data_IF_069948340761
#
_entry.id   IF_069948340761
#
_cell.length_a   1.000
_cell.length_b   1.000
_cell.length_c   1.000
_cell.angle_alpha   90.00
_cell.angle_beta   90.00
_cell.angle_gamma   90.00
#
_symmetry.space_group_name_H-M   'P 1'
#
loop_
_entity.id
_entity.type
_entity.pdbx_description
1 polymer ?
#
# COMPACT_ATOMS: atom_id res chain seq x y z
N UNK A 1 -9.14 -2.60 -11.14
CA UNK A 1 -8.47 -3.09 -12.37
C UNK A 1 -6.98 -3.32 -12.70
N UNK A 2 -6.77 -1.71 -13.18
CA UNK A 2 -5.19 -1.64 -13.82
C UNK A 2 -4.29 -1.85 -12.83
N UNK A 3 -4.63 -1.98 -11.59
CA UNK A 3 -3.92 -2.03 -10.11
C UNK A 3 -3.59 -3.91 -10.16
N UNK A 4 -4.82 -4.28 -9.96
CA UNK A 4 -4.53 -5.89 -9.92
C UNK A 4 -3.52 -6.44 -11.33
N UNK A 5 -4.32 -6.04 -12.33
CA UNK A 5 -3.30 -6.17 -13.53
C UNK A 5 -1.72 -6.07 -13.59
N UNK A 6 -1.04 -4.66 -12.92
CA UNK A 6 0.18 -4.36 -12.67
C UNK A 6 0.67 -5.58 -11.53
N UNK A 7 0.08 -5.88 -10.38
CA UNK A 7 0.62 -6.49 -9.28
C UNK A 7 0.57 -7.99 -9.78
N UNK A 8 -0.32 -8.86 -10.72
CA UNK A 8 -0.27 -9.90 -11.73
C UNK A 8 0.61 -10.47 -12.49
N UNK A 9 1.13 -9.10 -13.84
CA UNK A 9 2.00 -8.78 -14.59
C UNK A 9 3.35 -8.74 -13.58
N UNK A 10 3.80 -8.06 -12.44
CA UNK A 10 5.19 -8.25 -11.46
C UNK A 10 5.01 -9.84 -11.15
N UNK A 11 4.35 -10.48 -10.68
CA UNK A 11 4.69 -11.60 -10.04
C UNK A 11 4.54 -12.55 -11.51
N UNK A 12 3.89 -12.42 -12.49
CA UNK A 12 3.88 -13.47 -13.38
C UNK A 12 5.50 -13.22 -14.29
N UNK A 13 6.38 -11.98 -14.59
CA UNK A 13 7.79 -11.98 -14.61
C UNK A 13 8.42 -12.22 -13.81
N UNK A 14 8.64 -11.96 -12.44
CA UNK A 14 8.99 -12.51 -11.22
C UNK A 14 8.77 -13.87 -11.36
N UNK A 15 7.78 -14.64 -11.57
CA UNK A 15 7.91 -16.38 -11.35
C UNK A 15 8.70 -16.31 -12.87
N UNK A 16 8.21 -15.95 -14.22
CA UNK A 16 8.91 -16.51 -14.95
C UNK A 16 10.90 -16.31 -14.88
N UNK A 17 10.86 -15.01 -14.67
CA UNK A 17 12.78 -14.89 -14.74
C UNK A 17 13.01 -15.76 -13.14
N UNK A 18 12.44 -16.10 -12.29
CA UNK A 18 12.84 -16.86 -11.28
C UNK A 18 13.13 -18.40 -12.12
N UNK A 19 12.53 -19.07 -13.22
CA UNK A 19 12.03 -20.28 -13.49
C UNK A 19 13.01 -20.10 -14.58
N UNK A 20 13.29 -19.12 -15.20
CA UNK A 20 14.08 -19.29 -16.79
C UNK A 20 15.30 -18.92 -16.40
N UNK A 21 16.15 -18.48 -15.35
CA UNK A 21 17.24 -17.66 -14.99
C UNK A 21 17.06 -17.50 -13.38
N UNK A 22 17.33 -18.71 -12.85
CA UNK A 22 17.26 -18.72 -11.18
C UNK A 22 18.70 -17.63 -10.60
N UNK A 23 19.89 -18.00 -11.51
CA UNK A 23 21.34 -17.78 -11.08
C UNK A 23 20.96 -15.46 -10.96
N UNK A 24 20.27 -15.14 -11.62
CA UNK A 24 20.35 -13.74 -11.84
C UNK A 24 19.78 -13.43 -10.40
N UNK A 25 18.68 -13.86 -10.21
CA UNK A 25 18.37 -13.61 -8.27
C UNK A 25 18.90 -13.56 -7.40
N UNK A 26 19.48 -15.03 -7.16
CA UNK A 26 20.43 -15.69 -6.47
C UNK A 26 21.63 -15.21 -6.34
N UNK A 27 22.37 -14.93 -7.56
CA UNK A 27 23.94 -14.08 -7.10
C UNK A 27 24.01 -13.13 -6.75
N UNK A 28 22.76 -12.06 -6.83
CA UNK A 28 22.71 -10.68 -6.72
C UNK A 28 22.82 -10.54 -5.18
N UNK A 29 24.56 -9.90 -5.23
CA UNK A 29 24.62 -9.60 -3.57
C UNK A 29 23.45 -8.24 -3.16
N UNK A 30 23.34 -7.42 -3.62
CA UNK A 30 22.25 -6.26 -3.36
C UNK A 30 21.34 -6.56 -3.03
N UNK A 31 20.33 -7.90 -3.60
CA UNK A 31 19.54 -8.56 -3.07
C UNK A 31 19.68 -9.28 -2.24
N UNK A 32 20.59 -10.27 -1.61
CA UNK A 32 21.05 -10.78 -0.44
C UNK A 32 20.86 -10.31 0.18
N UNK A 33 21.80 -8.82 0.70
CA UNK A 33 21.49 -7.81 1.78
C UNK A 33 20.49 -7.23 2.25
N UNK A 34 19.96 -6.81 0.87
CA UNK A 34 18.53 -5.59 0.99
C UNK A 34 17.65 -6.49 1.45
N UNK A 35 17.39 -7.92 1.10
CA UNK A 35 15.68 -8.72 1.58
C UNK A 35 16.41 -9.46 2.76
N UNK A 36 16.31 -8.53 3.62
CA UNK A 36 16.48 -9.00 5.21
C UNK A 36 15.56 -8.40 5.98
N UNK A 37 16.14 -7.98 6.78
CA UNK A 37 16.05 -6.90 7.75
C UNK A 37 15.51 -5.72 7.63
N UNK A 38 16.10 -4.93 6.43
CA UNK A 38 16.41 -3.59 5.62
C UNK A 38 14.89 -3.32 4.79
N UNK A 39 14.45 -5.11 4.38
CA UNK A 39 13.55 -4.77 3.59
C UNK A 39 11.72 -4.88 4.73
N UNK A 40 12.03 -5.33 5.52
CA UNK A 40 11.00 -5.24 6.70
C UNK A 40 11.36 -3.83 7.50
N UNK A 41 12.04 -3.21 7.49
CA UNK A 41 12.50 -1.67 7.96
C UNK A 41 11.48 -0.80 6.80
N UNK A 42 11.79 -0.69 5.74
CA UNK A 42 11.41 -0.14 4.59
C UNK A 42 9.71 -0.56 4.77
N UNK A 43 9.18 -1.84 4.80
CA UNK A 43 7.58 -2.22 4.40
C UNK A 43 7.55 -1.64 6.11
N UNK A 44 7.61 -1.22 7.33
CA UNK A 44 7.47 -1.14 8.36
C UNK A 44 6.93 0.18 8.09
N UNK A 45 7.74 1.55 7.96
CA UNK A 45 7.27 2.49 7.44
C UNK A 45 6.69 2.92 6.70
N UNK A 46 6.57 2.06 5.93
CA UNK A 46 5.42 2.32 4.67
C UNK A 46 3.59 2.24 5.08
N UNK A 47 3.91 0.90 5.68
CA UNK A 47 2.47 0.49 6.43
C UNK A 47 2.11 1.54 7.86
N UNK A 48 3.51 2.12 8.69
CA UNK A 48 2.84 2.77 9.60
C UNK A 48 2.33 3.98 9.01
N UNK A 49 3.02 4.90 8.13
CA UNK A 49 2.79 6.23 7.66
C UNK A 49 0.96 5.54 6.66
N UNK A 50 0.80 5.02 6.14
CA UNK A 50 -0.52 4.49 5.13
C UNK A 50 -1.32 4.61 6.16
N UNK A 51 -1.35 3.71 7.51
CA UNK A 51 -2.31 3.35 8.46
C UNK A 51 -2.47 5.19 9.45
N UNK A 52 -1.50 5.96 9.17
CA UNK A 52 -1.89 7.15 10.05
C UNK A 52 -2.59 8.15 8.49
N UNK A 53 -2.37 8.36 7.90
CA UNK A 53 -2.64 8.32 6.37
C UNK A 53 -4.25 8.05 6.24
N UNK A 54 -4.70 6.93 6.77
CA UNK A 54 -5.51 6.14 6.36
C UNK A 54 -6.76 6.74 7.49
N UNK A 55 -6.17 6.62 8.33
CA UNK A 55 -6.74 7.91 9.78
C UNK A 55 -7.49 8.95 9.74
N UNK A 56 -6.25 9.85 9.00
CA UNK A 56 -6.79 11.51 8.76
C UNK A 56 -7.47 11.36 7.17
N UNK A 57 -7.51 10.29 6.42
CA UNK A 57 -8.59 10.07 5.46
C UNK A 57 -9.64 9.98 5.67
N UNK A 58 -10.23 9.42 6.85
CA UNK A 58 -11.39 9.24 7.83
C UNK A 58 -12.09 10.15 7.79
N UNK A 59 -11.27 10.77 8.87
CA UNK A 59 -11.56 11.91 9.12
C UNK A 59 -12.38 13.88 8.86
N UNK A 60 -11.20 13.38 7.43
CA UNK A 60 -11.12 14.70 6.14
C UNK A 60 -12.67 14.56 5.35
N UNK A 61 -12.30 12.53 5.19
CA UNK A 61 -13.86 12.59 4.52
C UNK A 61 -15.18 12.82 5.18
N UNK A 62 -15.28 12.76 6.29
CA UNK A 62 -16.55 13.15 7.65
C UNK A 62 -16.44 14.49 7.40
N UNK A 63 -15.77 15.10 7.37
CA UNK A 63 -15.96 17.22 7.44
C UNK A 63 -16.37 17.09 5.81
N UNK A 64 -16.15 16.68 4.63
CA UNK A 64 -16.37 16.48 3.32
C UNK A 64 -17.78 16.53 3.41
N UNK A 65 -18.36 15.93 3.91
CA UNK A 65 -19.39 14.53 3.73
C UNK A 65 -20.69 15.85 4.04
N UNK A 66 -20.30 16.40 5.59
CA UNK A 66 -21.32 17.46 6.50
C UNK A 66 -20.98 18.80 5.71
N UNK A 67 -20.10 18.66 4.69
CA UNK A 67 -20.01 20.61 4.30
C UNK A 67 -20.75 20.20 2.90
N UNK A 68 -20.55 19.52 2.38
CA UNK A 68 -20.69 19.39 0.83
C UNK A 68 -22.43 19.12 0.47
N UNK A 69 -23.21 18.07 1.53
CA UNK A 69 -24.14 16.72 1.22
C UNK A 69 -25.60 17.88 1.88
N UNK A 70 -26.32 18.25 1.05
CA UNK A 70 -27.78 18.60 1.92
C UNK A 70 -28.03 17.25 2.30
N UNK A 71 -28.09 16.37 1.46
CA UNK A 71 -29.01 14.87 1.61
C UNK A 71 -27.68 13.83 2.69
N UNK A 72 -27.88 13.80 3.71
CA UNK A 72 -27.12 13.40 4.85
C UNK A 72 -26.56 11.79 4.30
N UNK A 73 -28.23 11.00 3.38
CA UNK A 73 -27.96 9.71 2.79
C UNK A 73 -26.67 9.59 1.82
N UNK A 74 -27.14 10.61 0.99
CA UNK A 74 -26.56 10.57 -0.44
C UNK A 74 -25.00 10.79 0.15
N UNK A 75 -24.66 11.49 0.76
CA UNK A 75 -23.28 11.96 1.45
C UNK A 75 -22.74 10.63 2.08
N UNK A 76 -23.42 9.88 2.50
CA UNK A 76 -22.51 8.99 3.93
C UNK A 76 -22.61 7.95 2.79
N UNK A 77 -23.20 7.47 1.70
CA UNK A 77 -23.14 6.19 1.06
C UNK A 77 -21.28 6.70 -0.46
N UNK A 78 -21.86 7.41 -0.88
CA UNK A 78 -20.20 7.97 -0.96
C UNK A 78 -19.47 7.73 -0.69
N UNK A 79 -19.17 8.43 0.83
CA UNK A 79 -18.04 8.19 1.45
C UNK A 79 -17.86 6.75 1.88
N UNK A 80 -18.75 5.99 2.36
CA UNK A 80 -18.83 4.11 2.68
C UNK A 80 -18.08 3.47 1.33
N UNK A 81 -18.39 4.30 0.07
CA UNK A 81 -17.48 3.65 -1.11
C UNK A 81 -16.07 3.55 -1.18
N UNK A 82 -15.69 4.77 -0.93
CA UNK A 82 -14.36 5.25 -0.81
C UNK A 82 -13.23 4.57 0.54
N UNK A 83 -13.89 5.12 1.68
CA UNK A 83 -13.58 3.55 2.91
C UNK A 83 -13.71 2.81 2.74
N UNK A 84 -14.46 1.59 1.99
CA UNK A 84 -14.31 0.28 1.38
C UNK A 84 -13.28 0.45 0.70
N UNK A 85 -12.67 0.95 -0.13
CA UNK A 85 -11.61 0.84 -0.74
C UNK A 85 -10.63 1.16 -0.25
N UNK A 86 -10.41 2.70 0.96
CA UNK A 86 -9.27 2.41 1.50
C UNK A 86 -9.06 1.62 2.50
N UNK A 87 -10.23 1.04 3.12
CA UNK A 87 -9.72 -0.08 4.26
C UNK A 87 -9.42 -1.27 3.23
N UNK A 88 -9.96 -1.85 2.07
CA UNK A 88 -9.39 -2.86 1.37
C UNK A 88 -7.61 -2.63 1.03
N UNK A 89 -7.43 -1.40 0.76
CA UNK A 89 -6.13 -1.06 0.53
C UNK A 89 -5.40 -1.36 1.96
N UNK A 90 -6.15 -0.81 3.20
CA UNK A 90 -4.59 -0.82 4.07
C UNK A 90 -4.75 -2.39 4.45
N UNK A 91 -5.45 -3.20 4.32
CA UNK A 91 -5.49 -4.18 4.78
C UNK A 91 -4.90 -5.31 3.89
N UNK A 92 -5.06 -4.91 2.51
CA UNK A 92 -3.72 -5.24 1.59
C UNK A 92 -2.75 -5.09 2.15
N UNK A 93 -1.99 -4.37 2.47
CA UNK A 93 -0.89 -3.45 2.77
C UNK A 93 -0.43 -4.82 4.21
N UNK A 94 -1.34 -4.26 4.90
CA UNK A 94 -1.21 -5.46 6.33
C UNK A 94 -0.74 -6.90 6.08
N UNK A 95 -0.98 -7.53 5.16
CA UNK A 95 -1.42 -8.16 4.90
C UNK A 95 0.08 -8.88 4.22
N UNK A 96 0.53 -8.22 3.20
CA UNK A 96 2.02 -7.46 2.24
C UNK A 96 3.00 -8.15 3.87
N UNK A 97 2.79 -7.24 4.36
CA UNK A 97 3.83 -7.28 5.61
C UNK A 97 3.83 -8.80 6.33
N UNK A 98 2.72 -8.98 6.82
CA UNK A 98 2.54 -10.44 7.17
C UNK A 98 3.61 -10.95 6.49
N UNK A 99 3.07 -11.36 5.10
CA UNK A 99 3.87 -12.72 3.63
C UNK A 99 4.95 -11.71 3.87
N UNK A 100 5.86 -10.75 3.93
CA UNK A 100 7.04 -10.30 3.65
C UNK A 100 7.85 -10.92 5.74
N UNK A 101 7.05 -10.94 7.02
CA UNK A 101 7.99 -11.49 7.68
C UNK A 101 7.97 -13.12 7.40
N UNK A 102 6.31 -13.65 6.85
CA UNK A 102 6.72 -15.25 6.86
C UNK A 102 8.16 -15.50 5.09
N UNK A 103 8.28 -14.76 4.29
CA UNK A 103 9.21 -15.02 3.87
C UNK A 103 10.60 -15.19 4.17
N UNK A 104 10.83 -14.11 5.09
CA UNK A 104 11.88 -14.04 5.69
C UNK A 104 12.27 -15.08 6.78
N UNK A 105 11.18 -15.49 7.27
CA UNK A 105 11.40 -16.38 8.13
C UNK A 105 11.78 -18.03 7.17
N UNK A 106 10.90 -17.92 6.26
CA UNK A 106 10.98 -18.99 5.45
C UNK A 106 12.65 -19.36 4.90
N UNK A 107 13.06 -17.80 4.57
CA UNK A 107 14.74 -17.72 4.33
C UNK A 107 15.73 -17.82 5.38
N UNK A 108 15.55 -17.91 6.65
CA UNK A 108 16.00 -18.30 7.69
C UNK A 108 16.07 -19.63 7.91
N UNK A 109 14.88 -20.01 7.81
CA UNK A 109 15.15 -21.44 7.56
C UNK A 109 15.94 -22.79 7.09
N UNK A 110 16.58 -22.11 5.89
CA UNK A 110 17.71 -23.27 5.39
C UNK A 110 19.14 -22.37 5.74
N UNK A 111 20.05 -23.33 6.39
CA UNK A 111 21.99 -22.63 6.78
C UNK A 111 22.33 -22.51 4.99
N UNK A 112 21.93 -23.62 4.53
CA UNK A 112 22.52 -23.34 2.80
C UNK A 112 21.40 -23.82 1.79
N UNK A 113 20.52 -22.23 1.92
CA UNK A 113 19.58 -22.63 0.71
C UNK A 113 19.62 -22.92 -0.48
N UNK A 114 18.77 -23.71 -1.04
CA UNK A 114 19.22 -23.91 -2.55
C UNK A 114 19.32 -22.76 -3.34
N UNK A 115 20.01 -23.00 -4.85
CA UNK A 115 19.72 -21.66 -6.08
C UNK A 115 18.11 -21.33 -6.16
N UNK A 116 17.24 -22.27 -6.54
CA UNK A 116 15.71 -21.81 -6.44
C UNK A 116 15.15 -21.19 -5.44
N UNK A 117 15.39 -22.06 -4.05
CA UNK A 117 14.62 -20.92 -3.18
C UNK A 117 15.18 -19.41 -2.43
N UNK A 118 16.76 -19.53 -3.02
CA UNK A 118 17.46 -17.82 -2.36
C UNK A 118 16.64 -17.28 -4.05
N UNK A 119 16.24 -17.79 -4.89
CA UNK A 119 16.16 -16.93 -5.99
C UNK A 119 14.24 -16.41 -6.18
N UNK A 120 13.78 -17.40 -5.70
CA UNK A 120 12.35 -16.92 -5.33
C UNK A 120 12.30 -15.93 -3.96
N UNK A 121 12.75 -16.30 -3.06
CA UNK A 121 12.73 -15.33 -1.80
C UNK A 121 13.46 -14.10 -2.26
N UNK A 122 14.14 -13.71 -2.95
CA UNK A 122 14.81 -12.36 -3.33
C UNK A 122 13.73 -11.99 -5.16
N UNK A 123 13.29 -12.60 -5.54
CA UNK A 123 12.05 -12.26 -6.55
C UNK A 123 10.83 -11.52 -5.58
N UNK A 124 10.27 -12.65 -4.80
CA UNK A 124 8.98 -12.35 -4.08
C UNK A 124 9.16 -11.34 -3.25
N UNK A 125 10.63 -11.32 -2.99
CA UNK A 125 10.66 -9.92 -1.80
C UNK A 125 10.83 -8.23 -2.55
N UNK A 126 11.24 -8.28 -4.17
CA UNK A 126 10.92 -7.30 -4.53
C UNK A 126 9.57 -7.20 -5.04
N UNK A 127 8.78 -7.93 -5.30
CA UNK A 127 7.18 -8.52 -5.38
C UNK A 127 6.54 -7.42 -4.70
N UNK A 128 6.99 -7.67 -3.20
CA UNK A 128 6.21 -7.67 -1.95
C UNK A 128 6.31 -5.97 -1.90
N UNK A 129 7.73 -5.67 -2.08
CA UNK A 129 7.97 -4.18 -2.27
C UNK A 129 7.34 -3.69 -2.94
N UNK A 130 7.81 -3.28 -4.64
CA UNK A 130 6.94 -2.96 -5.45
C UNK A 130 5.67 -2.65 -5.35
N UNK A 131 4.88 -3.59 -4.86
CA UNK A 131 3.21 -4.14 -4.42
C UNK A 131 2.89 -3.01 -3.09
N UNK A 132 4.02 -2.72 -2.42
CA UNK A 132 3.37 -1.97 -1.30
C UNK A 132 3.74 -0.63 -1.60
N UNK A 133 4.58 -0.48 -2.30
CA UNK A 133 4.60 1.42 -3.24
C UNK A 133 3.67 1.68 -3.99
N UNK A 134 2.93 0.64 -4.62
CA UNK A 134 2.06 1.13 -5.40
C UNK A 134 1.02 1.46 -4.50
N UNK A 135 0.35 0.26 -3.61
CA UNK A 135 -0.60 0.81 -2.88
C UNK A 135 -0.44 2.33 -1.91
N UNK A 136 0.99 2.82 -1.51
CA UNK A 136 0.98 4.08 -1.48
C UNK A 136 1.10 4.64 -2.15
N UNK A 137 1.66 4.70 -3.66
CA UNK A 137 0.87 6.03 -4.30
C UNK A 137 -0.48 6.07 -4.56
N UNK A 138 -1.60 5.30 -4.44
CA UNK A 138 -2.87 5.07 -4.64
C UNK A 138 -3.86 5.87 -3.57
N UNK A 139 -2.57 5.41 -2.22
CA UNK A 139 -3.40 6.82 -0.65
C UNK A 139 -2.93 8.12 -0.97
N UNK A 140 -1.57 7.91 -1.61
CA UNK A 140 -1.36 9.41 -1.49
C UNK A 140 -2.34 10.37 -2.64
N UNK A 141 -2.05 9.54 -4.13
CA UNK A 141 -3.40 10.06 -4.86
C UNK A 141 -4.79 10.50 -4.19
N UNK A 142 -5.34 9.44 -3.37
CA UNK A 142 -6.27 10.11 -2.47
C UNK A 142 -6.43 11.19 -1.55
N UNK A 143 -5.29 11.30 -1.13
CA UNK A 143 -4.97 12.53 -0.39
C UNK A 143 -5.07 13.51 -1.12
N UNK A 144 -4.22 13.91 -2.28
CA UNK A 144 -4.37 14.72 -2.99
C UNK A 144 -5.92 15.39 -3.67
N UNK A 145 -6.20 14.38 -4.01
CA UNK A 145 -7.38 14.79 -4.11
C UNK A 145 -9.04 15.19 -3.10
N UNK A 146 -8.57 14.41 -2.14
CA UNK A 146 -9.54 14.89 -0.68
C UNK A 146 -9.25 17.00 -0.19
N UNK A 147 -7.54 16.82 -0.37
CA UNK A 147 -7.05 17.98 -0.06
C UNK A 147 -7.56 19.16 -1.19
N UNK A 148 -7.84 18.97 -2.26
CA UNK A 148 -8.02 19.68 -3.45
C UNK A 148 -9.62 19.72 -3.36
N UNK A 149 -10.29 18.87 -2.49
CA UNK A 149 -11.71 19.24 -2.50
C UNK A 149 -11.85 20.34 -1.22
N UNK A 150 -11.00 20.12 -1.01
CA UNK A 150 -11.41 20.58 0.37
C UNK A 150 -11.02 22.07 0.28
N UNK A 151 -10.12 22.67 -0.74
CA UNK A 151 -9.59 24.21 -1.09
C UNK A 151 -10.72 24.83 -1.88
N UNK A 152 -11.10 23.99 -2.76
CA UNK A 152 -12.62 24.41 -3.71
C UNK A 152 -14.41 24.85 -3.05
N UNK A 153 -14.19 24.12 -1.55
CA UNK A 153 -15.00 24.44 -0.79
C UNK A 153 -15.06 26.21 0.02
N UNK A 154 -14.53 26.63 -0.32
CA UNK A 154 -14.71 28.09 0.87
C UNK A 154 -15.68 27.76 2.20
N UNK A 155 -14.99 27.29 2.83
CA UNK A 155 -15.97 27.15 4.61
C UNK A 155 -16.90 28.50 4.25
N UNK A 156 -18.31 28.43 4.28
CA UNK A 156 -19.27 29.03 4.76
C UNK A 156 -18.96 29.55 5.78
N UNK A 157 -18.11 30.88 6.45
CA UNK A 157 -17.44 31.11 7.54
C UNK A 157 -18.32 30.89 8.69
N UNK A 158 -18.42 31.28 9.28
CA UNK A 158 -18.91 31.16 10.86
C UNK A 158 -20.00 32.58 10.63
N UNK A 159 -21.18 32.71 10.21
CA UNK A 159 -21.74 34.26 10.43
C UNK A 159 -22.06 34.60 11.47
N UNK A 160 -20.93 35.33 11.84
CA UNK A 160 -21.45 36.79 13.05
C UNK A 160 -22.18 36.48 13.78
N UNK A 161 -21.92 35.90 14.80
CA UNK A 161 -22.74 36.03 15.86
C UNK A 161 -22.33 37.20 16.81
N UNK A 162 -22.86 37.90 15.72
CA UNK A 162 -23.09 39.37 16.11
C UNK A 162 -24.61 39.97 16.80
N UNK A 163 -24.50 39.65 18.18
CA UNK A 163 -26.22 39.95 18.84
C UNK A 163 -25.52 40.23 20.38
#
# INVERSE_FOLDING_TARGET
MTKLMAVIAMITVALCATFSTPEFFAKNTFLSSFITFELLNILAVILTVTLASIANIHLSLNKIVRAVFKDRAKGTEAANRVRREINQNGWLLFWLFIAACGLLFFKGAYETPPVFVLSFVHSFGLVLLLTNMLVLCDIYQVIYQIVNMETHHPSAGPTDFGA
#
